data_IF_105186422533
#
_entry.id   IF_105186422533
#
_cell.length_a   1.000
_cell.length_b   1.000
_cell.length_c   1.000
_cell.angle_alpha   90.00
_cell.angle_beta   90.00
_cell.angle_gamma   90.00
#
_symmetry.space_group_name_H-M   'P 1'
#
loop_
_entity.id
_entity.type
_entity.pdbx_description
1 polymer ?
#
# COMPACT_ATOMS: atom_id res chain seq x y z
N UNK A 1 -18.25 -27.59 -3.55
CA UNK A 1 -18.66 -27.83 -4.70
C UNK A 1 -18.30 -26.80 -6.39
N UNK A 2 -18.34 -27.67 -7.17
CA UNK A 2 -17.48 -26.75 -8.79
C UNK A 2 -19.01 -25.47 -8.56
N UNK A 3 -20.45 -26.02 -8.18
CA UNK A 3 -21.22 -25.18 -8.51
C UNK A 3 -21.25 -23.80 -7.59
N UNK A 4 -20.72 -23.98 -6.55
CA UNK A 4 -20.81 -23.60 -5.37
C UNK A 4 -19.76 -22.09 -5.97
N UNK A 5 -18.60 -22.23 -6.29
CA UNK A 5 -17.77 -21.79 -6.76
C UNK A 5 -17.95 -20.85 -8.51
N UNK A 6 -18.62 -21.62 -8.77
CA UNK A 6 -19.68 -21.02 -10.18
C UNK A 6 -20.23 -19.93 -9.97
N UNK A 7 -21.45 -20.19 -8.76
CA UNK A 7 -22.35 -18.93 -8.70
C UNK A 7 -21.44 -17.62 -7.96
N UNK A 8 -20.65 -18.18 -6.70
CA UNK A 8 -19.95 -17.18 -6.25
C UNK A 8 -19.01 -16.32 -7.14
N UNK A 9 -18.76 -16.99 -8.16
CA UNK A 9 -17.56 -16.28 -8.99
C UNK A 9 -18.57 -15.57 -9.40
N UNK A 10 -19.71 -15.94 -10.50
CA UNK A 10 -20.94 -15.30 -10.82
C UNK A 10 -21.26 -13.87 -10.45
N UNK A 11 -21.74 -14.05 -8.92
CA UNK A 11 -22.31 -13.06 -8.34
C UNK A 11 -21.22 -11.90 -8.16
N UNK A 12 -19.73 -12.08 -8.05
CA UNK A 12 -18.76 -11.10 -8.05
C UNK A 12 -18.28 -10.49 -9.61
N UNK A 13 -18.67 -11.29 -10.48
CA UNK A 13 -17.97 -10.58 -11.63
C UNK A 13 -18.80 -11.06 -12.84
N UNK A 14 -20.30 -10.77 -12.52
CA UNK A 14 -21.14 -10.93 -13.50
C UNK A 14 -21.48 -11.82 -14.48
N UNK A 15 -19.95 -12.87 -15.17
CA UNK A 15 -20.00 -13.34 -15.82
C UNK A 15 -19.88 -15.00 -15.10
N UNK A 16 -19.79 -16.13 -15.99
CA UNK A 16 -19.20 -17.29 -15.60
C UNK A 16 -17.69 -17.66 -15.90
N UNK A 17 -16.24 -18.64 -14.96
CA UNK A 17 -15.33 -18.54 -15.00
C UNK A 17 -15.01 -18.70 -16.53
N UNK A 18 -16.15 -19.64 -17.14
CA UNK A 18 -15.71 -20.14 -18.15
C UNK A 18 -15.75 -18.68 -19.50
N UNK A 19 -16.51 -17.90 -19.48
CA UNK A 19 -16.64 -16.68 -20.36
C UNK A 19 -15.56 -15.88 -19.90
N UNK A 20 -15.42 -15.95 -18.57
CA UNK A 20 -14.20 -15.33 -18.52
C UNK A 20 -13.10 -15.41 -18.80
N UNK A 21 -12.90 -16.72 -18.77
CA UNK A 21 -11.37 -17.36 -19.67
C UNK A 21 -11.16 -16.97 -20.90
N UNK A 22 -12.61 -17.15 -21.63
CA UNK A 22 -12.23 -16.64 -22.79
C UNK A 22 -12.21 -15.21 -23.77
N UNK A 23 -12.67 -14.16 -22.64
CA UNK A 23 -12.62 -13.23 -23.35
C UNK A 23 -12.38 -12.42 -21.59
N UNK A 24 -10.69 -12.61 -21.28
CA UNK A 24 -10.54 -11.90 -20.16
C UNK A 24 -10.41 -10.31 -20.34
N UNK A 25 -11.50 -9.75 -18.81
CA UNK A 25 -11.43 -7.73 -18.71
C UNK A 25 -10.92 -7.88 -17.40
N UNK A 26 -9.75 -6.50 -17.31
CA UNK A 26 -9.23 -6.51 -15.86
C UNK A 26 -10.52 -6.39 -15.24
N UNK A 27 -9.92 -6.53 -14.31
CA UNK A 27 -11.15 -7.06 -12.94
C UNK A 27 -10.62 -6.27 -12.06
N UNK A 28 -11.11 -5.18 -12.07
CA UNK A 28 -10.93 -4.12 -10.35
C UNK A 28 -11.78 -4.22 -8.92
N UNK A 29 -11.02 -5.54 -8.61
CA UNK A 29 -11.38 -5.76 -7.74
C UNK A 29 -11.05 -4.55 -6.51
N UNK A 30 -12.14 -3.63 -6.46
CA UNK A 30 -11.59 -3.05 -4.89
C UNK A 30 -12.53 -3.48 -3.81
N UNK A 31 -11.51 -4.18 -2.84
CA UNK A 31 -11.65 -4.24 -1.58
C UNK A 31 -11.16 -3.21 -0.79
N UNK A 32 -11.59 -2.83 0.01
CA UNK A 32 -11.31 -1.56 0.75
C UNK A 32 -10.50 -1.81 1.93
N UNK A 33 -9.85 -2.89 2.09
CA UNK A 33 -8.89 -3.92 3.17
C UNK A 33 -8.33 -5.28 2.60
N UNK A 34 -7.01 -4.78 2.03
CA UNK A 34 -6.04 -5.71 2.02
C UNK A 34 -5.97 -7.04 1.06
N UNK A 35 -6.19 -6.76 -0.08
CA UNK A 35 -6.38 -7.90 -0.87
C UNK A 35 -4.86 -8.08 -0.91
N UNK A 36 -4.52 -9.46 -0.97
CA UNK A 36 -3.93 -10.29 -1.63
C UNK A 36 -3.79 -10.29 -2.86
N UNK A 37 -3.23 -9.38 -3.64
CA UNK A 37 -3.67 -9.42 -5.29
C UNK A 37 -2.91 -10.71 -6.02
N UNK A 38 -3.84 -11.55 -6.21
CA UNK A 38 -3.34 -13.11 -7.47
C UNK A 38 -3.29 -11.90 -8.50
N UNK A 39 -1.97 -12.06 -8.71
CA UNK A 39 -1.78 -11.41 -10.07
C UNK A 39 -2.06 -12.81 -11.04
N UNK A 40 -2.54 -12.16 -12.40
CA UNK A 40 -2.44 -13.41 -13.45
C UNK A 40 -1.44 -12.87 -14.39
N UNK A 41 -0.83 -14.03 -14.10
CA UNK A 41 0.33 -14.06 -14.92
C UNK A 41 0.24 -14.46 -16.33
N UNK A 42 -0.06 -13.26 -17.23
CA UNK A 42 0.27 -13.58 -19.02
C UNK A 42 1.82 -14.27 -18.78
N UNK A 43 1.78 -15.58 -19.32
CA UNK A 43 2.95 -16.21 -19.76
C UNK A 43 3.48 -15.85 -21.11
N UNK A 44 4.33 -14.66 -20.85
CA UNK A 44 5.35 -14.18 -21.68
C UNK A 44 6.56 -15.07 -21.52
N UNK A 45 7.10 -16.23 -21.90
CA UNK A 45 8.51 -16.64 -21.47
C UNK A 45 9.85 -15.68 -22.67
N UNK A 46 9.98 -14.52 -21.66
CA UNK A 46 11.04 -13.74 -21.55
C UNK A 46 11.85 -13.52 -20.23
N UNK A 47 12.72 -14.15 -19.72
CA UNK A 47 13.03 -14.33 -18.50
C UNK A 47 13.60 -13.00 -18.10
N UNK A 48 13.99 -11.99 -18.88
CA UNK A 48 14.58 -11.04 -17.91
C UNK A 48 13.47 -9.38 -17.59
N UNK A 49 12.32 -9.58 -17.82
CA UNK A 49 11.35 -7.98 -17.50
C UNK A 49 10.50 -8.26 -16.35
N UNK A 50 11.08 -7.62 -15.36
CA UNK A 50 9.90 -7.97 -14.06
C UNK A 50 8.77 -6.74 -13.95
N UNK A 51 7.77 -6.91 -14.71
CA UNK A 51 6.89 -6.16 -14.58
C UNK A 51 6.13 -5.11 -13.49
N UNK A 52 6.21 -4.02 -14.17
CA UNK A 52 5.37 -3.13 -12.69
C UNK A 52 4.31 -2.61 -13.14
N UNK A 53 3.21 -3.04 -12.38
CA UNK A 53 1.88 -2.95 -13.02
C UNK A 53 1.67 -1.24 -12.42
N UNK A 54 1.04 -0.63 -13.53
CA UNK A 54 0.83 0.88 -12.72
C UNK A 54 -0.91 1.19 -13.04
N UNK A 55 -1.44 1.33 -12.02
CA UNK A 55 -2.99 1.63 -11.88
C UNK A 55 -3.27 3.32 -11.00
N UNK A 56 -4.38 3.52 -11.91
CA UNK A 56 -5.09 4.64 -10.99
C UNK A 56 -6.20 4.34 -10.27
N UNK A 57 -6.04 4.61 -8.83
CA UNK A 57 -6.83 4.67 -7.71
C UNK A 57 -7.27 5.68 -7.12
N UNK A 58 -8.68 5.91 -6.78
CA UNK A 58 -9.39 6.95 -6.20
C UNK A 58 -9.13 6.46 -4.50
N UNK A 59 -8.83 7.64 -3.54
CA UNK A 59 -8.40 7.55 -2.38
C UNK A 59 -9.50 8.49 -1.55
N UNK A 60 -10.45 7.87 -0.74
CA UNK A 60 -11.13 9.23 0.23
C UNK A 60 -9.72 10.01 0.79
N UNK A 61 -10.61 11.09 1.53
CA UNK A 61 -9.85 11.87 2.48
C UNK A 61 -9.28 11.05 3.57
N UNK A 62 -8.32 11.14 4.40
CA UNK A 62 -8.07 10.14 5.86
C UNK A 62 -6.97 11.00 6.31
N UNK A 63 -7.07 10.96 8.24
CA UNK A 63 -5.82 11.05 8.39
C UNK A 63 -4.71 10.15 8.66
N UNK A 64 -3.78 10.82 8.77
CA UNK A 64 -2.40 9.53 9.43
C UNK A 64 -1.67 10.48 10.47
N UNK A 65 -1.28 9.33 11.53
CA UNK A 65 -0.67 9.35 12.62
C UNK A 65 0.78 9.14 12.25
N UNK A 66 1.74 9.94 12.11
CA UNK A 66 3.22 9.67 12.15
C UNK A 66 4.09 9.70 13.11
N UNK A 67 5.23 9.41 12.85
CA UNK A 67 6.32 9.27 13.62
C UNK A 67 7.34 10.52 12.50
N UNK A 68 7.88 11.19 12.87
CA UNK A 68 8.88 12.22 12.51
C UNK A 68 10.42 11.80 12.55
N UNK A 69 10.90 11.14 11.83
CA UNK A 69 12.71 11.44 11.75
C UNK A 69 13.54 12.91 11.93
N UNK A 70 14.29 13.02 12.08
CA UNK A 70 14.95 13.97 11.55
C UNK A 70 15.96 14.18 10.59
N UNK A 71 16.53 13.41 10.31
CA UNK A 71 17.43 13.32 8.98
C UNK A 71 17.21 11.87 8.05
N UNK A 72 16.71 10.64 8.62
CA UNK A 72 16.19 9.78 8.04
C UNK A 72 15.31 9.97 6.49
N UNK A 73 16.11 9.77 5.76
CA UNK A 73 15.76 9.15 4.28
C UNK A 73 15.12 8.22 3.79
N UNK A 74 15.04 6.89 4.68
CA UNK A 74 14.37 5.82 3.80
C UNK A 74 14.30 4.98 5.08
N UNK A 75 13.56 3.29 5.18
CA UNK A 75 13.20 2.97 5.71
C UNK A 75 14.31 2.48 6.75
N UNK A 76 15.45 2.48 6.81
CA UNK A 76 16.67 1.55 7.19
C UNK A 76 17.24 2.58 7.87
N UNK A 77 17.38 3.86 7.53
CA UNK A 77 17.95 4.77 8.06
C UNK A 77 17.04 5.44 9.43
N UNK A 78 16.04 5.35 8.90
CA UNK A 78 14.48 5.87 10.28
C UNK A 78 14.83 4.72 11.16
N UNK A 79 14.93 3.58 10.87
CA UNK A 79 14.80 2.36 12.29
C UNK A 79 15.89 2.37 12.85
N UNK A 80 17.14 3.18 12.12
CA UNK A 80 19.00 3.34 13.04
C UNK A 80 17.83 4.88 13.77
N UNK A 81 17.58 5.31 13.43
CA UNK A 81 17.26 6.61 14.38
C UNK A 81 16.26 7.03 15.29
N UNK A 82 15.08 6.41 14.94
CA UNK A 82 13.91 6.75 15.50
C UNK A 82 13.94 5.22 16.25
N UNK A 83 13.89 3.90 15.71
CA UNK A 83 13.94 2.88 16.60
C UNK A 83 12.93 2.20 15.83
N UNK A 84 13.16 0.74 15.74
CA UNK A 84 11.88 -0.10 15.02
C UNK A 84 10.63 -0.38 16.22
N UNK A 85 10.50 0.05 17.44
CA UNK A 85 9.77 -0.03 18.31
C UNK A 85 8.06 0.65 18.04
N UNK A 86 8.69 1.99 17.12
CA UNK A 86 7.60 2.47 16.32
C UNK A 86 6.53 1.82 15.20
N UNK A 87 7.15 0.86 14.43
CA UNK A 87 6.13 0.08 13.99
C UNK A 87 4.74 -0.97 14.79
N UNK A 88 5.31 -1.49 16.01
CA UNK A 88 4.88 -2.20 16.85
C UNK A 88 3.57 -0.76 17.29
N UNK A 89 3.65 0.46 17.83
CA UNK A 89 2.91 1.10 18.20
C UNK A 89 2.27 1.15 17.18
N UNK A 90 2.17 2.24 15.73
CA UNK A 90 1.56 1.61 14.84
C UNK A 90 1.02 1.01 14.49
N UNK A 91 1.48 -0.37 14.88
CA UNK A 91 0.17 -1.89 14.35
C UNK A 91 -0.54 -1.51 15.86
N UNK A 92 -0.17 -1.51 16.87
CA UNK A 92 -1.44 -1.71 17.67
C UNK A 92 -2.90 -0.44 17.81
N UNK A 93 -3.06 0.69 16.43
CA UNK A 93 -4.02 1.51 16.25
C UNK A 93 -4.60 1.12 15.58
N UNK A 94 -5.83 1.40 15.64
CA UNK A 94 -7.31 0.67 14.74
C UNK A 94 -6.91 1.13 13.27
N UNK A 95 -6.57 1.25 12.85
CA UNK A 95 -6.04 1.80 11.26
C UNK A 95 -7.36 1.49 9.99
N UNK A 96 -7.59 1.99 9.15
CA UNK A 96 -7.80 1.56 7.96
C UNK A 96 -7.71 0.98 7.50
N UNK A 97 -5.99 0.22 7.51
CA UNK A 97 -5.87 -0.65 6.23
C UNK A 97 -5.17 -2.15 7.18
N UNK A 98 -5.41 -1.58 8.55
CA UNK A 98 -4.72 -2.33 9.45
C UNK A 98 -3.14 -2.77 9.40
N UNK A 99 -2.55 -1.88 9.01
CA UNK A 99 -1.02 -1.93 8.35
C UNK A 99 -0.46 -0.66 8.60
N UNK A 100 0.95 -0.68 9.70
CA UNK A 100 1.53 0.66 8.43
C UNK A 100 2.08 0.79 7.52
N UNK A 101 2.28 2.59 7.35
CA UNK A 101 2.69 2.90 5.88
C UNK A 101 4.32 3.81 6.24
N UNK A 102 5.13 3.89 5.11
CA UNK A 102 6.54 4.43 4.78
C UNK A 102 5.53 5.96 3.79
N UNK A 103 5.98 6.78 4.46
CA UNK A 103 5.94 8.07 3.12
C UNK A 103 6.81 8.76 3.36
N UNK A 104 7.22 9.88 1.85
CA UNK A 104 8.30 10.59 1.44
C UNK A 104 7.29 11.98 1.42
N UNK A 105 6.65 12.97 2.85
CA UNK A 105 5.46 13.51 2.96
C UNK A 105 6.13 14.67 1.69
N UNK A 106 5.31 15.35 1.01
CA UNK A 106 5.21 16.76 0.18
C UNK A 106 5.55 17.68 1.22
N UNK A 107 6.43 18.51 0.76
CA UNK A 107 6.91 19.68 1.44
C UNK A 107 5.97 20.78 2.18
N UNK A 108 4.79 20.77 2.06
CA UNK A 108 3.86 21.12 3.00
C UNK A 108 3.29 20.43 3.98
N UNK A 109 3.76 19.55 4.65
CA UNK A 109 3.77 18.56 5.56
C UNK A 109 4.88 18.32 6.23
N UNK A 110 6.20 18.56 5.74
CA UNK A 110 7.48 18.91 6.46
C UNK A 110 7.41 19.79 7.19
N UNK A 111 7.82 19.82 8.72
CA UNK A 111 8.01 20.75 9.63
C UNK A 111 9.72 20.64 9.71
N UNK A 112 10.15 21.74 10.06
CA UNK A 112 11.37 22.52 10.34
C UNK A 112 12.10 21.27 11.17
N UNK A 113 13.28 21.27 10.77
CA UNK A 113 14.05 20.29 11.39
C UNK A 113 13.42 19.14 11.99
N UNK A 114 12.60 18.09 10.62
CA UNK A 114 12.60 16.69 10.67
C UNK A 114 12.69 16.50 8.69
N UNK A 115 12.99 15.59 8.84
CA UNK A 115 13.57 14.61 7.72
C UNK A 115 11.46 14.46 6.61
N UNK A 116 11.52 14.39 5.54
CA UNK A 116 10.85 14.10 4.67
C UNK A 116 10.25 12.67 4.92
N UNK A 117 11.26 11.70 5.23
CA UNK A 117 10.74 10.45 5.28
C UNK A 117 10.07 10.30 7.17
N UNK A 118 8.79 9.10 6.77
CA UNK A 118 7.81 8.62 8.43
C UNK A 118 7.82 7.62 7.82
N UNK A 119 7.15 7.05 9.43
CA UNK A 119 6.37 6.46 9.42
C UNK A 119 5.09 6.08 10.35
N UNK A 120 3.91 6.20 9.35
CA UNK A 120 2.72 6.52 10.11
C UNK A 120 1.60 5.34 9.98
N UNK A 121 0.42 5.38 10.30
CA UNK A 121 -1.05 4.40 10.19
C UNK A 121 -2.21 5.39 10.08
N UNK A 122 -2.91 5.24 8.46
CA UNK A 122 -4.06 6.02 8.10
C UNK A 122 -4.88 5.71 9.04
N UNK A 123 -5.67 6.66 9.59
CA UNK A 123 -7.17 6.40 10.48
C UNK A 123 -7.93 7.70 9.75
N UNK A 124 -9.25 6.95 9.83
CA UNK A 124 -10.64 7.61 9.29
C UNK A 124 -10.51 9.10 9.56
N UNK A 125 -11.24 10.16 8.95
CA UNK A 125 -11.11 11.46 9.47
C UNK A 125 -12.42 11.71 10.51
N UNK A 126 -12.65 11.32 11.04
CA UNK A 126 -13.30 11.04 12.27
C UNK A 126 -12.71 10.70 13.47
N UNK A 127 -11.61 9.94 13.19
CA UNK A 127 -10.50 9.03 14.03
C UNK A 127 -10.64 9.63 15.44
N UNK A 128 -11.16 9.19 16.91
CA UNK A 128 -11.20 9.63 18.19
C UNK A 128 -10.03 8.59 18.82
N UNK A 129 -9.53 8.11 18.21
CA UNK A 129 -8.58 7.30 19.56
C UNK A 129 -7.18 8.10 19.48
N UNK A 130 -6.64 7.79 20.76
CA UNK A 130 -5.42 8.34 21.30
C UNK A 130 -4.69 8.45 20.67
N UNK A 131 -3.50 9.27 20.07
CA UNK A 131 -2.59 9.61 19.74
C UNK A 131 -1.23 9.63 20.75
N UNK A 132 -0.53 9.02 20.34
CA UNK A 132 0.90 8.44 21.01
C UNK A 132 1.84 9.41 21.29
N UNK A 133 2.59 9.69 22.15
CA UNK A 133 3.10 11.31 22.28
C UNK A 133 4.42 10.78 21.79
N UNK A 134 4.23 12.24 21.38
CA UNK A 134 5.62 12.51 19.81
C UNK A 134 5.21 12.33 18.88
N UNK A 135 3.77 11.73 18.42
CA UNK A 135 3.36 11.52 17.13
C UNK A 135 2.94 12.71 16.88
N UNK A 136 2.39 13.01 15.42
CA UNK A 136 1.99 14.09 14.76
C UNK A 136 0.59 13.34 13.98
N UNK A 137 -0.39 13.94 13.60
CA UNK A 137 -1.44 13.80 12.73
C UNK A 137 -1.33 14.96 11.42
N UNK A 138 -1.19 14.31 10.50
CA UNK A 138 -1.53 15.39 9.23
C UNK A 138 -2.72 14.88 8.39
N UNK A 139 -3.40 15.49 7.81
CA UNK A 139 -4.48 15.20 7.17
C UNK A 139 -4.06 14.89 5.56
N UNK A 140 -4.75 13.91 4.71
CA UNK A 140 -4.54 13.66 3.09
C UNK A 140 -5.79 14.05 2.83
N UNK A 141 -5.90 14.38 1.52
CA UNK A 141 -7.11 15.14 1.01
C UNK A 141 -7.32 13.75 0.18
N UNK A 142 -8.87 13.66 -0.49
CA UNK A 142 -9.27 12.60 -1.58
C UNK A 142 -8.89 13.16 -2.47
N UNK A 143 -8.32 12.22 -3.49
CA UNK A 143 -7.83 12.10 -4.45
C UNK A 143 -7.38 11.25 -5.54
N UNK A 144 -6.82 11.28 -6.82
CA UNK A 144 -6.61 10.28 -7.49
C UNK A 144 -4.92 10.12 -6.98
N UNK A 145 -4.24 8.97 -7.33
CA UNK A 145 -3.13 8.37 -6.94
C UNK A 145 -2.60 7.38 -7.86
N UNK A 146 -1.47 7.09 -8.67
CA UNK A 146 -0.76 6.38 -9.29
C UNK A 146 -0.20 5.02 -8.30
N UNK A 147 -0.68 3.89 -8.34
CA UNK A 147 -0.28 3.11 -7.55
C UNK A 147 0.55 1.87 -8.55
N UNK A 148 1.59 1.82 -7.99
CA UNK A 148 2.85 0.85 -8.55
C UNK A 148 3.10 -0.23 -7.80
N UNK A 149 2.95 -1.47 -8.59
CA UNK A 149 3.02 -2.61 -7.75
C UNK A 149 3.64 -3.54 -8.54
N UNK A 150 4.85 -3.93 -7.99
CA UNK A 150 5.79 -5.05 -8.48
C UNK A 150 5.48 -6.18 -8.49
N UNK A 151 6.11 -7.46 -9.03
CA UNK A 151 6.14 -8.89 -8.74
C UNK A 151 6.04 -9.19 -7.22
N UNK A 152 5.40 -10.41 -6.86
CA UNK A 152 6.08 -10.97 -5.70
C UNK A 152 7.72 -11.49 -5.24
N UNK A 153 8.11 -11.10 -4.15
CA UNK A 153 9.57 -10.85 -4.37
C UNK A 153 9.49 -12.03 -2.80
N UNK A 154 10.75 -12.99 -2.69
CA UNK A 154 11.39 -13.25 -1.26
C UNK A 154 11.91 -12.26 -0.56
N UNK A 155 12.06 -12.78 0.65
CA UNK A 155 12.48 -11.42 1.87
C UNK A 155 14.27 -11.12 1.43
N UNK A 156 15.01 -11.86 0.73
CA UNK A 156 16.11 -12.08 0.63
C UNK A 156 16.19 -10.81 -0.86
N UNK A 157 15.13 -11.05 -1.65
CA UNK A 157 15.04 -9.93 -2.54
C UNK A 157 14.58 -8.38 -2.34
N UNK A 158 13.89 -7.78 -1.18
CA UNK A 158 13.53 -6.94 -0.87
C UNK A 158 13.96 -5.96 -1.45
N UNK A 159 15.19 -5.79 -1.46
CA UNK A 159 15.65 -4.28 -1.93
C UNK A 159 15.57 -3.99 -3.31
N UNK A 160 15.69 -5.42 -4.29
CA UNK A 160 15.92 -5.49 -5.61
C UNK A 160 14.65 -5.38 -5.92
N UNK A 161 13.20 -5.56 -5.30
CA UNK A 161 12.14 -5.57 -5.81
C UNK A 161 11.55 -4.28 -5.52
N UNK A 162 12.03 -3.51 -4.17
CA UNK A 162 11.71 -1.87 -4.68
C UNK A 162 12.89 -0.99 -5.27
N UNK A 163 14.02 -1.16 -5.76
CA UNK A 163 14.62 -0.23 -6.49
C UNK A 163 13.63 -0.54 -7.95
N UNK A 164 13.09 -1.89 -8.77
CA UNK A 164 12.76 -2.38 -9.73
C UNK A 164 10.87 -0.72 -9.60
N UNK A 165 10.38 -0.64 -8.58
CA UNK A 165 9.44 0.13 -8.28
C UNK A 165 9.97 1.40 -8.48
N UNK A 166 10.59 1.68 -7.46
CA UNK A 166 11.27 2.97 -7.82
C UNK A 166 12.07 3.30 -9.36
N UNK A 167 12.56 2.56 -9.78
CA UNK A 167 12.74 3.17 -11.18
C UNK A 167 11.56 3.19 -12.18
N UNK A 168 10.79 2.50 -11.95
CA UNK A 168 9.50 2.77 -12.78
C UNK A 168 8.43 4.33 -12.50
N UNK A 169 8.68 4.53 -11.69
CA UNK A 169 8.12 5.86 -10.80
C UNK A 169 9.00 7.48 -11.64
#
# INVERSE_FOLDING_TARGET
SVDGYQRAFFREFGCNPYEYALNPVPIYLFTPYGVKYKMFRRYNMTKDVKDVCVQMVERPACKVIIKRGTVATDYFSYCKEVGCDVWGLLTSIKSINGEPICLWLPKKYVKEGTSRYVQGVEVPCDYKGTVPEGFDVIELNAGKYLAFQGEPFEEEEYCEAIEQVQHAI
#
